data_IF_452320826505
#
_entry.id   IF_452320826505
#
_cell.length_a   1.000
_cell.length_b   1.000
_cell.length_c   1.000
_cell.angle_alpha   90.00
_cell.angle_beta   90.00
_cell.angle_gamma   90.00
#
_symmetry.space_group_name_H-M   'P 1'
#
loop_
_entity.id
_entity.type
_entity.pdbx_description
1 polymer ?
#
# COMPACT_ATOMS: atom_id res chain seq x y z
N UNK A 1 -11.01 11.75 25.63
CA UNK A 1 -10.58 10.80 24.25
C UNK A 1 -11.71 9.93 23.57
N UNK A 2 -11.50 10.91 22.16
CA UNK A 2 -12.53 10.51 21.10
C UNK A 2 -11.83 8.79 21.02
N UNK A 3 -13.16 7.94 20.64
CA UNK A 3 -12.82 6.66 19.97
C UNK A 3 -12.61 6.57 18.84
N UNK A 4 -11.31 6.12 18.58
CA UNK A 4 -10.44 5.34 17.17
C UNK A 4 -11.99 5.25 16.07
N UNK A 5 -12.41 4.66 16.22
CA UNK A 5 -13.45 4.54 14.73
C UNK A 5 -14.22 5.71 14.88
N UNK A 6 -14.71 6.61 15.78
CA UNK A 6 -15.51 7.62 15.25
C UNK A 6 -14.32 8.72 14.62
N UNK A 7 -13.27 8.80 14.53
CA UNK A 7 -12.33 9.91 13.82
C UNK A 7 -11.97 8.95 12.19
N UNK A 8 -11.74 7.99 12.07
CA UNK A 8 -11.33 6.86 10.59
C UNK A 8 -12.73 6.86 9.98
N UNK A 9 -12.43 7.18 8.77
CA UNK A 9 -13.16 6.45 7.73
C UNK A 9 -13.01 5.80 6.98
N UNK A 10 -13.71 4.46 6.84
CA UNK A 10 -12.98 3.17 6.39
C UNK A 10 -13.59 3.49 4.80
N UNK A 11 -11.65 2.75 4.24
CA UNK A 11 -12.67 2.51 2.47
C UNK A 11 -13.71 1.70 1.83
N UNK A 12 -14.00 2.56 0.69
CA UNK A 12 -15.36 1.83 0.30
C UNK A 12 -15.26 0.17 0.65
N UNK A 13 -14.37 -0.36 -0.18
CA UNK A 13 -13.90 -1.85 -0.69
C UNK A 13 -13.71 -2.53 0.96
N UNK A 14 -13.35 -2.19 1.84
CA UNK A 14 -13.63 -2.41 3.32
C UNK A 14 -14.86 -2.72 3.66
N UNK A 15 -16.14 -1.63 3.21
CA UNK A 15 -17.43 -1.70 3.73
C UNK A 15 -18.20 -2.77 2.91
N UNK A 16 -18.10 -3.08 1.59
CA UNK A 16 -18.61 -4.03 0.60
C UNK A 16 -18.81 -5.22 1.19
N UNK A 17 -17.10 -5.78 1.41
CA UNK A 17 -16.87 -6.89 2.32
C UNK A 17 -16.19 -7.87 1.18
N UNK A 18 -15.78 -7.67 0.49
CA UNK A 18 -15.25 -8.02 -1.13
C UNK A 18 -14.02 -8.21 -0.77
N UNK A 19 -13.62 -8.62 -0.07
CA UNK A 19 -11.78 -8.60 0.60
C UNK A 19 -10.97 -9.79 0.05
N UNK A 20 -11.53 -10.17 -0.96
CA UNK A 20 -10.63 -11.72 -1.47
C UNK A 20 -8.92 -11.85 -0.92
N UNK A 21 -8.26 -12.33 -0.78
CA UNK A 21 -6.82 -12.62 -0.43
C UNK A 21 -5.75 -12.44 -1.66
N UNK A 22 -7.07 -12.80 -2.39
CA UNK A 22 -6.06 -12.12 -3.80
C UNK A 22 -5.81 -11.17 -4.44
N UNK A 23 -6.86 -9.93 -3.83
CA UNK A 23 -6.62 -8.87 -3.68
C UNK A 23 -5.49 -7.99 -3.40
N UNK A 24 -4.82 -8.93 -2.07
CA UNK A 24 -3.58 -8.79 -1.32
C UNK A 24 -2.06 -9.08 -2.20
N UNK A 25 -2.59 -10.35 -3.16
CA UNK A 25 -1.53 -10.90 -3.74
C UNK A 25 -0.99 -10.23 -5.03
N UNK A 26 -1.14 -8.88 -4.98
CA UNK A 26 -0.37 -8.35 -6.31
C UNK A 26 0.78 -9.03 -6.88
N UNK A 27 0.80 -9.42 -8.36
CA UNK A 27 1.72 -9.81 -9.12
C UNK A 27 2.73 -8.14 -9.45
N UNK A 28 3.89 -8.45 -9.22
CA UNK A 28 4.91 -7.40 -9.66
C UNK A 28 4.90 -6.83 -11.20
N UNK A 29 4.59 -7.46 -11.96
CA UNK A 29 4.37 -7.65 -13.58
C UNK A 29 3.59 -6.73 -13.42
N UNK A 30 2.35 -7.72 -13.25
CA UNK A 30 1.16 -6.55 -13.50
C UNK A 30 1.00 -5.11 -12.85
N UNK A 31 1.92 -4.98 -11.81
CA UNK A 31 1.74 -4.07 -11.21
C UNK A 31 2.75 -2.64 -12.04
N UNK A 32 4.34 -3.44 -12.15
CA UNK A 32 4.99 -2.60 -13.09
C UNK A 32 4.16 -2.48 -14.98
N UNK A 33 3.10 -3.29 -15.42
CA UNK A 33 2.76 -2.76 -16.69
C UNK A 33 1.57 -2.03 -16.33
N UNK A 34 1.22 -1.51 -14.94
CA UNK A 34 0.26 -0.28 -15.38
C UNK A 34 -1.24 -0.53 -15.75
N UNK A 35 -1.72 -1.75 -15.86
CA UNK A 35 -2.81 -2.54 -16.85
C UNK A 35 -4.18 -2.27 -16.24
N UNK A 36 -4.38 -1.60 -14.64
CA UNK A 36 -5.26 -1.18 -14.15
C UNK A 36 -5.95 -2.49 -13.08
N UNK A 37 -5.37 -3.48 -13.40
CA UNK A 37 -5.80 -4.85 -13.09
C UNK A 37 -5.63 -4.24 -11.29
N UNK A 38 -4.81 -3.42 -10.90
CA UNK A 38 -4.22 -3.07 -9.34
C UNK A 38 -4.36 -2.21 -8.36
N UNK A 39 -4.81 -0.93 -9.05
CA UNK A 39 -4.76 0.41 -8.80
C UNK A 39 -3.90 1.12 -7.72
N UNK A 40 -4.08 0.20 -6.37
CA UNK A 40 -3.82 0.37 -5.39
C UNK A 40 -2.42 0.18 -5.35
N UNK A 41 -1.79 -0.40 -6.35
CA UNK A 41 -0.34 -0.91 -6.17
C UNK A 41 0.25 -0.49 -7.29
N UNK A 42 -0.78 0.44 -8.23
CA UNK A 42 0.64 0.72 -9.32
C UNK A 42 -0.17 2.31 -8.80
N UNK A 43 -0.50 3.11 -8.18
CA UNK A 43 0.10 4.45 -7.75
C UNK A 43 1.03 4.32 -6.80
N UNK A 44 2.21 4.63 -6.54
CA UNK A 44 3.30 4.84 -5.74
C UNK A 44 2.63 5.22 -4.66
N UNK A 45 1.60 6.60 -4.63
CA UNK A 45 0.91 7.32 -3.61
C UNK A 45 0.13 6.46 -2.58
N UNK A 46 -0.72 5.58 -3.64
CA UNK A 46 -1.28 4.98 -2.48
C UNK A 46 -0.72 3.74 -2.20
N UNK A 47 0.00 3.08 -3.24
CA UNK A 47 0.75 1.90 -2.14
C UNK A 47 1.77 2.56 -0.98
N UNK A 48 2.04 3.16 -1.14
CA UNK A 48 3.26 3.90 0.03
C UNK A 48 2.69 4.47 1.36
N UNK A 49 1.15 5.10 1.09
CA UNK A 49 -0.16 5.33 1.98
C UNK A 49 -0.58 4.27 2.65
N UNK A 50 -0.10 2.93 2.16
CA UNK A 50 -0.96 1.67 2.49
C UNK A 50 0.18 0.98 3.39
N UNK A 51 1.38 0.98 3.22
CA UNK A 51 2.59 0.48 3.78
C UNK A 51 2.99 0.75 4.69
N UNK A 52 3.28 -0.61 5.82
CA UNK A 52 3.47 0.21 7.22
C UNK A 52 5.09 -0.11 6.90
N UNK A 53 5.68 1.19 7.49
CA UNK A 53 6.98 0.98 6.83
C UNK A 53 8.18 0.40 8.50
N UNK A 54 7.87 -0.89 7.88
CA UNK A 54 9.29 -1.88 8.55
C UNK A 54 10.43 -1.14 9.31
N UNK A 55 11.15 -1.33 10.51
CA UNK A 55 12.28 -0.61 10.38
C UNK A 55 13.51 -1.38 9.23
N UNK A 56 13.18 -2.55 8.82
CA UNK A 56 14.22 -3.06 8.02
C UNK A 56 14.10 -2.05 6.63
N UNK A 57 12.70 -2.19 6.47
CA UNK A 57 12.31 -1.23 5.16
C UNK A 57 13.04 0.32 5.12
N UNK A 58 12.90 0.43 6.45
CA UNK A 58 13.39 2.19 6.22
C UNK A 58 14.78 2.27 6.07
N UNK A 59 15.98 1.23 7.00
CA UNK A 59 17.16 0.94 6.39
C UNK A 59 17.59 0.86 5.24
N UNK A 60 16.84 -0.29 4.32
CA UNK A 60 16.94 -0.27 3.21
C UNK A 60 16.83 0.90 2.50
N UNK A 61 15.68 1.57 3.03
CA UNK A 61 15.36 3.07 1.91
C UNK A 61 16.52 4.27 1.80
N UNK A 62 16.80 4.07 3.10
CA UNK A 62 17.82 4.83 3.64
C UNK A 62 19.40 4.68 2.69
N UNK A 63 19.92 3.14 2.76
CA UNK A 63 21.13 2.81 2.07
C UNK A 63 21.21 2.88 0.66
N UNK A 64 19.74 2.80 0.14
CA UNK A 64 19.62 2.86 -1.26
C UNK A 64 20.20 4.53 -1.59
N UNK A 65 19.22 5.49 -0.96
CA UNK A 65 19.44 6.64 -1.22
C UNK A 65 20.77 7.34 -1.27
N UNK A 66 21.18 6.61 0.02
CA UNK A 66 22.46 7.36 0.44
C UNK A 66 23.51 6.65 -0.69
N UNK A 67 23.78 5.63 -1.60
CA UNK A 67 24.12 4.81 -2.77
C UNK A 67 23.87 5.83 -4.24
N UNK A 68 23.01 6.20 -4.31
CA UNK A 68 22.46 6.96 -5.63
C UNK A 68 22.67 8.28 -5.15
N UNK A 69 23.44 8.84 -4.66
CA UNK A 69 24.01 10.38 -4.19
C UNK A 69 25.05 10.47 -4.76
#
# INVERSE_FOLDING_TARGET
>A
MTAWHKVISLRPDLQSGELSLSIFAADLYDVAMQRGSRPVYEDPAEFFALTYPTYNLRELAREVVLRLA
#
